data_IF_069347405294
#
_entry.id   IF_069347405294
#
_cell.length_a   1.000
_cell.length_b   1.000
_cell.length_c   1.000
_cell.angle_alpha   90.00
_cell.angle_beta   90.00
_cell.angle_gamma   90.00
#
_symmetry.space_group_name_H-M   'P 1'
#
loop_
_entity.id
_entity.type
_entity.pdbx_description
1 polymer ?
#
# COMPACT_ATOMS: atom_id res chain seq x y z
N UNK A 1 35.26 -10.45 -11.93
CA UNK A 1 34.73 -8.88 -11.19
C UNK A 1 33.40 -9.44 -11.08
N UNK A 2 32.90 -9.94 -10.06
CA UNK A 2 31.59 -10.24 -9.46
C UNK A 2 30.81 -10.06 -8.34
N UNK A 3 30.84 -8.87 -7.69
CA UNK A 3 31.25 -8.30 -6.35
C UNK A 3 29.65 -7.67 -6.19
N UNK A 4 28.92 -7.57 -7.29
CA UNK A 4 27.68 -6.47 -7.15
C UNK A 4 26.31 -7.22 -7.29
N UNK A 5 26.20 -8.02 -7.59
CA UNK A 5 25.14 -9.25 -7.68
C UNK A 5 24.36 -8.86 -5.18
N UNK A 6 25.10 -8.02 -4.38
CA UNK A 6 24.15 -8.22 -3.61
C UNK A 6 23.40 -6.45 -3.71
N UNK A 7 22.19 -6.51 -2.59
CA UNK A 7 21.95 -5.62 -2.34
C UNK A 7 22.40 -4.60 -1.32
N UNK A 8 23.09 -3.51 -1.63
CA UNK A 8 24.23 -3.14 -0.89
C UNK A 8 23.02 -1.46 0.13
N UNK A 9 23.37 -1.14 1.26
CA UNK A 9 22.79 -0.66 2.05
C UNK A 9 22.94 1.01 1.51
N UNK A 10 23.07 1.28 0.17
CA UNK A 10 22.89 2.28 -0.43
C UNK A 10 21.68 2.61 -0.87
N UNK A 11 21.37 1.04 -2.02
CA UNK A 11 20.23 0.87 -2.38
C UNK A 11 18.62 0.76 -1.31
N UNK A 12 18.97 0.02 -0.48
CA UNK A 12 17.91 0.48 0.78
C UNK A 12 17.69 1.80 1.33
N UNK A 13 18.58 2.54 1.55
CA UNK A 13 18.16 3.82 1.78
C UNK A 13 17.96 4.89 0.37
N UNK A 14 18.08 4.31 -0.53
CA UNK A 14 17.63 5.03 -1.64
C UNK A 14 15.80 4.61 -1.85
N UNK A 15 15.61 3.42 -1.68
CA UNK A 15 14.34 2.46 -1.28
C UNK A 15 13.53 3.00 -0.56
N UNK A 16 13.86 3.57 0.59
CA UNK A 16 13.37 4.28 1.65
C UNK A 16 13.06 5.79 1.74
N UNK A 17 14.30 6.34 1.22
CA UNK A 17 13.98 8.09 0.96
C UNK A 17 12.86 8.30 -0.38
N UNK A 18 13.15 7.05 -1.54
CA UNK A 18 12.37 7.46 -2.52
C UNK A 18 10.39 7.51 -2.10
N UNK A 19 10.35 5.83 -1.36
CA UNK A 19 9.34 5.45 -0.79
C UNK A 19 8.57 6.81 0.07
N UNK A 20 9.76 7.05 1.18
CA UNK A 20 9.36 8.47 1.89
C UNK A 20 8.96 9.20 1.40
N UNK A 21 9.21 9.95 0.17
CA UNK A 21 9.13 11.11 -0.74
C UNK A 21 7.55 10.63 -1.63
N UNK A 22 7.45 10.02 -1.73
CA UNK A 22 6.19 9.44 -2.77
C UNK A 22 5.18 9.07 -1.68
N UNK A 23 5.41 8.65 -0.29
CA UNK A 23 4.25 8.66 1.03
C UNK A 23 3.93 9.98 0.80
N UNK A 24 4.69 10.81 1.39
CA UNK A 24 4.24 12.32 1.54
C UNK A 24 3.98 12.92 -0.08
N UNK A 25 4.29 12.90 -1.01
CA UNK A 25 3.75 13.49 -2.47
C UNK A 25 2.14 12.80 -2.49
N UNK A 26 2.18 11.94 -2.54
CA UNK A 26 0.72 10.86 -2.60
C UNK A 26 -0.72 11.55 -1.43
N UNK A 27 0.30 11.21 -0.12
CA UNK A 27 -0.97 11.87 0.64
C UNK A 27 -1.22 13.52 0.51
N UNK A 28 -0.23 14.19 0.28
CA UNK A 28 -0.31 15.90 -0.05
C UNK A 28 -1.58 15.84 -1.49
N UNK A 29 -1.53 15.17 -2.63
CA UNK A 29 -2.27 14.90 -3.41
C UNK A 29 -3.89 14.28 -2.82
N UNK A 30 -3.82 13.72 -1.89
CA UNK A 30 -5.29 12.95 -1.62
C UNK A 30 -5.89 14.33 -0.99
N UNK A 31 -4.94 14.50 0.00
CA UNK A 31 -5.36 15.49 0.93
C UNK A 31 -5.87 17.12 0.10
N UNK A 32 -5.01 17.03 -1.02
CA UNK A 32 -5.57 18.46 -1.54
C UNK A 32 -7.25 18.19 -2.47
N UNK A 33 -7.16 16.76 -2.76
CA UNK A 33 -8.53 16.61 -3.71
C UNK A 33 -9.59 16.48 -2.97
N UNK A 34 -9.44 15.53 -1.59
CA UNK A 34 -10.60 15.65 -0.20
C UNK A 34 -10.79 17.09 0.17
N UNK A 35 -10.11 17.78 0.45
CA UNK A 35 -9.81 19.08 1.06
C UNK A 35 -10.01 20.26 -0.04
N UNK A 36 -10.73 19.98 -1.09
CA UNK A 36 -10.34 20.81 -2.13
C UNK A 36 -11.16 21.87 -2.15
N UNK A 37 -11.92 22.37 -1.08
CA UNK A 37 -12.75 23.54 -1.01
C UNK A 37 -11.96 24.16 -0.12
N UNK A 38 -11.40 23.84 0.95
CA UNK A 38 -10.79 24.51 2.15
C UNK A 38 -9.26 25.30 1.23
N UNK A 39 -8.69 24.07 0.32
CA UNK A 39 -7.27 24.42 -0.80
C UNK A 39 -7.93 25.79 -1.22
N UNK A 40 -9.10 26.02 -1.92
CA UNK A 40 -9.45 26.92 -3.30
C UNK A 40 -9.79 27.98 -2.43
N UNK A 41 -10.62 27.93 -1.34
CA UNK A 41 -10.41 29.08 -0.12
C UNK A 41 -9.28 29.88 0.21
N UNK A 42 -8.39 29.08 0.32
CA UNK A 42 -7.01 30.06 0.91
C UNK A 42 -6.46 30.53 -0.10
N UNK A 43 -6.29 29.58 -1.54
CA UNK A 43 -5.71 29.90 -2.92
C UNK A 43 -6.31 31.47 -3.22
N UNK A 44 -7.66 31.39 -3.26
CA UNK A 44 -8.43 33.19 -3.51
C UNK A 44 -8.15 33.90 -2.58
N UNK A 45 -7.88 33.45 -1.18
CA UNK A 45 -8.00 34.50 -0.26
C UNK A 45 -5.81 34.96 -0.55
N UNK A 46 -4.93 34.48 -1.11
CA UNK A 46 -3.78 34.33 -1.06
C UNK A 46 -3.10 34.19 0.43
N UNK A 47 -3.98 33.32 0.89
CA UNK A 47 -3.26 33.52 2.50
C UNK A 47 -2.50 31.48 2.27
N UNK A 48 -1.10 32.06 1.72
CA UNK A 48 0.01 31.14 0.96
C UNK A 48 0.67 30.42 1.93
N UNK A 49 0.59 31.17 3.17
CA UNK A 49 1.37 30.88 4.40
C UNK A 49 0.78 29.54 4.72
N UNK A 50 -1.23 29.44 5.16
CA UNK A 50 -1.38 29.06 5.61
C UNK A 50 -1.70 27.34 4.71
N UNK A 51 -1.94 27.83 3.72
CA UNK A 51 -1.64 26.78 2.63
C UNK A 51 -0.71 26.06 2.42
N UNK A 52 0.75 26.55 2.63
CA UNK A 52 1.90 25.82 3.14
C UNK A 52 2.07 24.72 4.33
N UNK A 53 1.68 25.69 5.54
CA UNK A 53 1.10 24.84 6.19
C UNK A 53 0.11 23.63 6.41
N UNK A 54 -0.66 23.52 6.00
CA UNK A 54 -1.82 22.84 5.16
C UNK A 54 -1.29 21.28 4.44
N UNK A 55 -0.47 21.62 3.55
CA UNK A 55 0.04 21.08 2.47
C UNK A 55 1.24 20.23 3.22
N UNK A 56 2.36 20.63 4.39
CA UNK A 56 3.35 20.13 4.94
C UNK A 56 2.54 19.92 6.06
N UNK A 57 1.19 19.53 6.64
CA UNK A 57 0.78 18.55 7.78
C UNK A 57 0.98 17.43 6.69
N UNK A 58 -0.24 17.26 5.64
CA UNK A 58 -0.17 15.94 5.02
C UNK A 58 0.47 15.53 4.18
N UNK A 59 2.17 16.19 3.70
CA UNK A 59 3.05 15.37 3.55
C UNK A 59 3.86 15.05 4.83
N UNK A 60 3.47 15.11 6.22
CA UNK A 60 4.35 14.64 7.04
C UNK A 60 3.61 13.28 7.56
N UNK A 61 1.94 13.64 7.84
CA UNK A 61 1.16 12.46 7.45
C UNK A 61 1.46 11.51 6.45
N UNK A 62 1.85 11.65 5.19
CA UNK A 62 2.31 10.66 4.63
C UNK A 62 3.78 10.08 4.55
N UNK A 63 4.62 10.46 5.29
CA UNK A 63 5.77 9.95 5.42
C UNK A 63 5.33 9.03 6.82
N UNK A 64 4.71 9.21 7.69
CA UNK A 64 4.07 8.07 8.59
C UNK A 64 3.01 7.06 7.67
N UNK A 65 2.38 7.46 6.78
CA UNK A 65 2.13 6.09 6.06
C UNK A 65 2.89 5.46 5.45
N UNK A 66 4.04 5.93 4.77
CA UNK A 66 5.33 5.66 4.01
C UNK A 66 6.10 4.52 5.05
N UNK A 67 6.68 5.24 6.26
CA UNK A 67 7.37 4.37 7.10
C UNK A 67 6.12 2.86 7.47
N UNK A 68 5.23 3.06 7.90
CA UNK A 68 4.41 1.93 8.21
C UNK A 68 4.50 1.14 6.66
N UNK A 69 4.23 1.16 5.61
CA UNK A 69 4.25 0.51 4.00
C UNK A 69 5.90 -0.21 4.09
N UNK A 70 6.58 0.71 4.36
CA UNK A 70 8.07 0.05 4.44
C UNK A 70 8.34 -0.88 5.46
N UNK A 71 7.61 -1.04 7.04
CA UNK A 71 7.61 -2.18 7.65
C UNK A 71 6.81 -2.80 7.38
N UNK A 72 5.87 -3.27 6.52
CA UNK A 72 4.82 -4.23 5.89
C UNK A 72 5.75 -4.93 4.90
N UNK A 73 6.44 -4.12 3.70
CA UNK A 73 6.98 -4.71 3.19
C UNK A 73 8.57 -5.62 3.58
N UNK A 74 9.45 -5.13 4.47
CA UNK A 74 10.26 -6.00 4.77
C UNK A 74 10.01 -6.81 5.72
N UNK A 75 9.54 -6.89 6.50
CA UNK A 75 8.17 -7.77 7.21
C UNK A 75 7.48 -8.88 6.22
N UNK A 76 6.96 -8.73 4.61
CA UNK A 76 6.88 -9.35 3.85
C UNK A 76 8.00 -10.29 3.50
N UNK A 77 9.09 -9.72 3.07
CA UNK A 77 10.51 -10.26 2.15
C UNK A 77 10.70 -11.19 3.23
N UNK A 78 10.53 -10.89 5.13
CA UNK A 78 10.98 -12.12 5.57
C UNK A 78 9.81 -13.11 5.63
N UNK A 79 8.70 -12.84 6.07
CA UNK A 79 7.28 -14.06 6.07
C UNK A 79 7.44 -14.95 4.41
N UNK A 80 8.17 -14.21 3.74
CA UNK A 80 7.84 -14.74 2.37
C UNK A 80 8.60 -15.95 2.02
N UNK A 81 10.04 -15.70 2.45
CA UNK A 81 11.00 -16.62 3.02
C UNK A 81 10.88 -17.45 4.04
N UNK A 82 10.46 -17.81 5.03
CA UNK A 82 10.23 -18.19 5.62
C UNK A 82 8.76 -19.52 5.64
N UNK A 83 8.03 -19.13 4.82
CA UNK A 83 7.09 -19.21 4.10
C UNK A 83 7.55 -20.64 2.80
N UNK A 84 8.31 -19.77 2.29
CA UNK A 84 9.09 -20.80 1.02
C UNK A 84 9.97 -22.20 1.45
N UNK A 85 10.53 -21.71 3.14
CA UNK A 85 11.02 -22.50 3.95
C UNK A 85 9.97 -23.62 4.10
N UNK A 86 8.97 -23.49 4.97
CA UNK A 86 8.34 -24.46 5.47
C UNK A 86 7.42 -25.05 4.56
N UNK A 87 7.00 -24.42 3.62
CA UNK A 87 5.73 -25.19 3.03
C UNK A 87 5.88 -25.55 1.22
N UNK A 88 7.25 -24.89 1.12
CA UNK A 88 7.79 -25.28 -0.46
C UNK A 88 6.92 -24.67 -1.49
N UNK A 89 6.50 -25.43 -2.36
CA UNK A 89 5.46 -25.37 -3.64
C UNK A 89 3.96 -25.39 -2.69
N UNK A 90 4.15 -25.09 -1.52
CA UNK A 90 2.25 -25.05 -1.23
C UNK A 90 2.43 -23.83 -0.87
N UNK A 91 3.15 -22.59 -1.04
CA UNK A 91 3.14 -21.50 -0.46
C UNK A 91 2.41 -20.36 -1.30
N UNK A 92 2.10 -20.73 -2.60
CA UNK A 92 1.38 -19.70 -3.23
C UNK A 92 0.02 -20.46 -2.47
N UNK A 93 -0.21 -21.59 -2.66
CA UNK A 93 -1.47 -21.83 -2.26
C UNK A 93 -2.14 -21.18 -1.02
N UNK A 94 -1.12 -21.29 -0.07
CA UNK A 94 -1.31 -20.59 1.05
C UNK A 94 -1.57 -19.49 1.14
N UNK A 95 -0.87 -18.44 0.56
CA UNK A 95 -1.05 -17.11 0.05
C UNK A 95 -2.49 -16.98 -0.09
N UNK A 96 -2.80 -17.73 -1.50
CA UNK A 96 -4.37 -17.29 -2.01
C UNK A 96 -5.16 -17.37 -0.95
N UNK A 97 -5.41 -18.34 -0.34
CA UNK A 97 -6.20 -18.99 0.90
C UNK A 97 -6.17 -17.27 1.80
N UNK A 98 -5.45 -16.99 2.29
CA UNK A 98 -5.02 -15.93 3.20
C UNK A 98 -5.56 -14.20 2.39
N UNK A 99 -5.10 -14.07 1.10
CA UNK A 99 -5.79 -13.04 0.21
C UNK A 99 -7.48 -13.89 0.66
N UNK A 100 -8.10 -14.99 0.05
CA UNK A 100 -9.64 -14.66 0.02
C UNK A 100 -10.06 -14.53 1.77
N UNK A 101 -9.34 -15.02 2.78
CA UNK A 101 -9.78 -14.94 4.08
C UNK A 101 -9.79 -13.18 4.63
N UNK A 102 -8.40 -12.39 3.88
CA UNK A 102 -8.67 -11.01 4.10
C UNK A 102 -9.60 -10.57 3.51
N UNK A 103 -9.76 -10.52 2.48
CA UNK A 103 -11.31 -9.76 1.88
C UNK A 103 -12.21 -10.27 2.39
N UNK A 104 -12.80 -11.58 2.56
CA UNK A 104 -13.82 -11.99 3.66
C UNK A 104 -13.91 -11.46 4.99
N UNK A 105 -12.50 -10.92 5.57
CA UNK A 105 -12.58 -10.01 6.52
C UNK A 105 -12.93 -8.96 6.84
N UNK A 106 -12.71 -8.24 5.69
CA UNK A 106 -12.51 -6.95 5.45
C UNK A 106 -13.67 -6.54 4.86
N UNK A 107 -14.81 -7.48 4.40
CA UNK A 107 -16.03 -7.19 4.18
C UNK A 107 -17.00 -7.10 5.37
N UNK A 108 -17.04 -8.57 5.64
CA UNK A 108 -18.03 -9.20 6.44
C UNK A 108 -17.65 -8.78 8.26
N UNK A 109 -16.59 -8.73 8.71
CA UNK A 109 -16.55 -8.20 10.58
C UNK A 109 -16.62 -7.04 10.29
N UNK A 110 -15.98 -6.27 8.91
CA UNK A 110 -16.04 -4.65 9.17
C UNK A 110 -17.42 -4.15 9.07
N UNK A 111 -18.62 -4.72 8.41
CA UNK A 111 -19.85 -4.44 7.90
C UNK A 111 -20.66 -5.03 9.26
N UNK A 112 -20.26 -5.92 9.96
CA UNK A 112 -20.54 -6.03 11.21
C UNK A 112 -20.51 -5.24 12.26
N UNK A 113 -19.39 -5.04 12.17
CA UNK A 113 -18.77 -3.81 13.41
C UNK A 113 -19.17 -2.49 13.33
N UNK A 114 -20.06 -1.80 12.01
CA UNK A 114 -19.95 -0.62 11.61
C UNK A 114 -21.28 -0.53 11.09
N UNK A 115 -22.31 -1.46 10.43
CA UNK A 115 -23.53 -1.52 9.61
C UNK A 115 -24.74 -0.94 10.62
N UNK A 116 -25.42 -0.11 10.34
CA UNK A 116 -26.35 0.01 11.50
C UNK A 116 -27.79 -0.91 10.38
N UNK A 117 -29.04 -0.93 11.13
CA UNK A 117 -30.00 -1.59 10.35
C UNK A 117 -30.34 -0.64 9.48
N UNK A 118 -30.20 -1.54 8.24
CA UNK A 118 -30.52 -1.01 6.83
C UNK A 118 -29.71 -0.22 5.91
N UNK A 119 -28.49 -0.56 6.50
CA UNK A 119 -27.07 0.02 6.23
C UNK A 119 -27.01 -1.13 4.80
N UNK A 120 -26.68 -0.56 3.49
CA UNK A 120 -26.26 -1.60 2.21
C UNK A 120 -24.63 -1.92 2.54
N UNK A 121 -24.52 -3.49 2.48
CA UNK A 121 -23.03 -4.38 1.85
C UNK A 121 -22.19 -3.51 1.10
N UNK A 122 -22.70 -3.40 -0.19
CA UNK A 122 -21.78 -2.18 -1.14
C UNK A 122 -20.74 -1.62 -0.92
N UNK A 123 -20.64 -0.80 0.04
CA UNK A 123 -19.52 0.16 0.28
C UNK A 123 -18.29 -0.68 1.13
N UNK A 124 -18.87 -1.98 1.98
CA UNK A 124 -17.56 -2.52 2.03
C UNK A 124 -16.97 -3.29 1.03
N UNK A 125 -18.14 -4.16 0.08
CA UNK A 125 -17.57 -4.90 -0.97
C UNK A 125 -16.84 -3.86 -1.91
N UNK A 126 -16.97 -2.73 -2.50
CA UNK A 126 -16.63 -1.50 -3.26
C UNK A 126 -15.39 -1.78 -2.84
N UNK A 127 -14.62 -1.39 -1.68
CA UNK A 127 -13.85 -0.75 -1.04
C UNK A 127 -12.79 -2.36 -1.23
N UNK A 128 -12.92 -3.78 -0.80
CA UNK A 128 -12.15 -4.64 -1.03
C UNK A 128 -12.00 -4.87 -2.38
N UNK A 129 -13.20 -4.70 -3.25
CA UNK A 129 -12.73 -4.79 -5.02
C UNK A 129 -11.66 -3.91 -5.18
N UNK A 130 -11.97 -2.52 -4.81
CA UNK A 130 -10.88 -1.74 -5.15
C UNK A 130 -9.10 -2.41 -4.76
N UNK A 131 -9.37 -2.51 -3.52
CA UNK A 131 -7.80 -3.02 -3.17
C UNK A 131 -7.49 -4.27 -3.98
N UNK A 132 -8.86 -4.97 -4.47
CA UNK A 132 -8.30 -6.34 -4.79
C UNK A 132 -7.82 -5.84 -6.41
N UNK A 133 -8.54 -4.90 -7.18
CA UNK A 133 -8.13 -4.45 -8.40
C UNK A 133 -6.91 -3.67 -8.67
N UNK A 134 -6.67 -2.83 -7.88
CA UNK A 134 -4.96 -2.56 -7.91
C UNK A 134 -4.27 -3.63 -7.50
N UNK A 135 -4.50 -4.44 -6.54
CA UNK A 135 -3.50 -5.80 -6.48
C UNK A 135 -3.02 -6.05 -7.23
N UNK A 136 -4.32 -7.09 -8.31
CA UNK A 136 -4.51 -7.83 -9.72
C UNK A 136 -3.21 -6.72 -10.77
N UNK A 137 -3.93 -5.32 -11.02
CA UNK A 137 -2.97 -4.76 -12.26
C UNK A 137 -1.75 -4.82 -11.16
N UNK A 138 -1.18 -3.93 -9.60
CA UNK A 138 0.39 -4.49 -9.78
C UNK A 138 0.66 -5.70 -9.57
N UNK A 139 0.03 -7.07 -9.30
CA UNK A 139 0.62 -8.35 -9.59
C UNK A 139 1.20 -8.77 -10.74
N UNK A 140 0.09 -8.06 -11.61
CA UNK A 140 0.12 -8.65 -13.15
C UNK A 140 1.50 -7.83 -13.78
N UNK A 141 1.54 -6.67 -13.93
CA UNK A 141 2.68 -5.91 -14.29
C UNK A 141 4.02 -6.14 -13.75
N UNK A 142 4.13 -6.60 -12.15
CA UNK A 142 5.28 -6.93 -11.48
C UNK A 142 5.46 -8.52 -12.09
N UNK A 143 4.68 -9.62 -12.09
CA UNK A 143 4.76 -11.03 -13.11
C UNK A 143 5.11 -10.12 -14.50
N UNK A 144 4.97 -9.34 -15.47
CA UNK A 144 4.88 -9.38 -16.68
C UNK A 144 6.54 -8.92 -16.71
N UNK A 145 7.63 -7.93 -15.69
CA UNK A 145 8.52 -7.39 -15.33
C UNK A 145 9.56 -8.53 -15.20
N UNK A 146 8.89 -9.38 -14.35
CA UNK A 146 10.18 -10.69 -13.86
C UNK A 146 9.65 -11.72 -14.39
N UNK A 147 8.58 -12.70 -13.46
CA UNK A 147 8.01 -13.74 -13.75
C UNK A 147 7.11 -14.37 -13.27
N UNK A 148 6.47 -15.80 -14.20
CA UNK A 148 5.08 -15.65 -13.78
C UNK A 148 4.42 -16.31 -12.19
N UNK A 149 5.87 -16.51 -11.54
CA UNK A 149 5.71 -17.41 -10.37
C UNK A 149 5.70 -15.62 -8.80
N UNK A 150 5.82 -14.37 -9.64
CA UNK A 150 5.29 -13.52 -9.02
C UNK A 150 4.11 -12.85 -8.82
N UNK A 151 3.61 -13.44 -9.39
CA UNK A 151 2.21 -13.09 -9.50
C UNK A 151 1.38 -13.02 -8.08
N UNK A 152 1.28 -14.54 -7.58
CA UNK A 152 0.90 -14.97 -6.17
C UNK A 152 1.20 -14.04 -5.13
N UNK A 153 2.34 -14.08 -4.81
CA UNK A 153 3.50 -12.87 -3.77
C UNK A 153 2.77 -11.45 -4.00
N UNK A 154 2.69 -11.12 -5.42
CA UNK A 154 2.51 -9.79 -5.52
C UNK A 154 1.29 -9.51 -5.12
N UNK A 155 0.63 -10.22 -5.40
CA UNK A 155 -0.94 -10.11 -5.16
C UNK A 155 -1.22 -10.12 -3.80
N UNK A 156 -0.71 -10.93 -3.11
CA UNK A 156 -0.70 -11.31 -1.48
C UNK A 156 -0.15 -9.80 -0.96
N UNK A 157 0.68 -9.47 -1.17
CA UNK A 157 1.56 -8.28 -0.69
C UNK A 157 0.90 -7.10 -0.53
N UNK A 158 0.00 -6.39 -2.01
CA UNK A 158 -0.80 -5.48 -2.23
C UNK A 158 -2.52 -5.81 -1.55
N UNK A 159 -2.45 -6.81 -1.36
CA UNK A 159 -3.84 -6.98 -0.58
C UNK A 159 -3.98 -7.54 0.81
N UNK A 160 -3.15 -8.23 1.25
CA UNK A 160 -2.98 -8.79 2.81
C UNK A 160 -1.98 -7.92 3.41
N UNK A 161 -0.83 -7.25 3.08
CA UNK A 161 -0.56 -6.32 3.52
C UNK A 161 -0.98 -5.39 3.62
N UNK A 162 -1.12 -4.53 2.56
CA UNK A 162 -2.05 -2.90 2.52
C UNK A 162 -3.16 -2.97 3.61
N UNK A 163 -3.98 -4.35 3.52
CA UNK A 163 -4.88 -4.38 4.96
C UNK A 163 -4.26 -4.24 6.30
N UNK A 164 -3.68 -5.21 6.34
CA UNK A 164 -2.93 -5.49 7.96
C UNK A 164 -2.23 -4.01 8.13
N UNK A 165 -1.47 -3.34 7.39
CA UNK A 165 -0.77 -1.84 7.40
C UNK A 165 -2.37 -0.85 8.17
N UNK A 166 -3.71 -0.85 7.23
CA UNK A 166 -4.22 0.26 7.35
C UNK A 166 -4.96 -0.05 8.10
N UNK A 167 -4.98 -1.38 9.12
CA UNK A 167 -6.05 -1.73 9.81
C UNK A 167 -6.28 -0.50 11.21
N UNK A 168 -5.28 0.24 11.44
CA UNK A 168 -5.26 0.97 13.09
C UNK A 168 -6.84 2.33 12.19
N UNK A 169 -6.60 2.50 11.15
CA UNK A 169 -7.85 3.31 10.61
C UNK A 169 -9.09 2.38 10.03
N UNK A 170 -9.06 1.50 9.82
CA UNK A 170 -10.34 0.52 9.62
C UNK A 170 -11.15 0.47 10.57
N UNK A 171 -10.54 0.59 12.35
CA UNK A 171 -11.15 0.71 13.49
C UNK A 171 -11.87 1.63 13.98
N UNK A 172 -11.62 3.00 13.06
CA UNK A 172 -12.03 4.20 13.53
C UNK A 172 -13.06 4.71 12.80
N UNK A 173 -13.29 3.83 11.85
CA UNK A 173 -14.32 4.17 10.58
C UNK A 173 -14.93 5.31 10.05
N UNK A 174 -13.85 6.36 10.06
CA UNK A 174 -14.01 7.53 9.57
C UNK A 174 -13.69 7.35 8.35
N UNK A 175 -14.44 8.00 6.80
CA UNK A 175 -14.24 7.83 5.40
C UNK A 175 -13.53 8.67 4.80
N UNK A 176 -12.94 9.80 5.48
CA UNK A 176 -11.70 10.66 4.43
C UNK A 176 -10.25 10.12 5.45
N UNK A 177 -10.44 9.55 6.61
CA UNK A 177 -9.59 9.10 7.33
C UNK A 177 -9.13 7.58 6.53
N UNK A 178 -9.83 6.90 6.21
CA UNK A 178 -10.05 5.83 5.29
C UNK A 178 -9.17 5.57 4.28
N UNK A 179 -9.45 6.37 3.08
CA UNK A 179 -8.90 6.70 1.79
C UNK A 179 -7.49 7.87 1.45
N UNK A 180 -7.74 8.55 3.10
CA UNK A 180 -6.47 8.87 2.89
C UNK A 180 -5.02 8.67 3.20
N UNK A 181 -5.51 7.53 4.24
CA UNK A 181 -4.18 6.79 4.51
C UNK A 181 -3.92 5.09 3.15
N UNK A 182 -5.16 4.79 2.96
CA UNK A 182 -5.37 3.41 1.67
C UNK A 182 -4.78 3.46 0.44
N UNK A 183 -4.90 5.36 0.04
CA UNK A 183 -4.74 5.36 -1.29
C UNK A 183 -2.71 5.82 -1.63
N UNK A 184 -2.38 6.26 0.02
CA UNK A 184 -0.65 6.89 -0.24
C UNK A 184 -0.31 4.94 0.44
N UNK A 185 -0.42 4.33 1.10
CA UNK A 185 -0.07 2.76 1.45
C UNK A 185 -0.17 2.05 -0.17
N UNK A 186 -1.38 2.16 -1.01
CA UNK A 186 -1.30 1.19 -1.96
C UNK A 186 -0.34 1.64 -2.99
N UNK A 187 -0.05 3.20 -3.35
CA UNK A 187 0.97 4.02 -4.39
C UNK A 187 2.49 3.25 -3.52
N UNK A 188 2.82 3.06 -2.03
CA UNK A 188 4.08 2.85 -1.62
C UNK A 188 4.17 1.39 -1.61
N UNK A 189 3.58 0.64 -1.53
CA UNK A 189 3.19 -0.73 -1.92
C UNK A 189 3.88 -1.19 -3.10
N UNK A 190 2.89 -0.59 -3.89
CA UNK A 190 3.40 -1.05 -5.33
C UNK A 190 4.63 -0.33 -5.81
N UNK A 191 5.22 0.86 -5.47
CA UNK A 191 6.31 1.36 -5.96
C UNK A 191 7.46 0.38 -5.01
N UNK A 192 7.55 0.34 -3.99
CA UNK A 192 8.52 -0.93 -3.64
C UNK A 192 8.54 -2.17 -3.91
N UNK A 193 7.65 -2.84 -4.31
CA UNK A 193 7.18 -4.09 -5.15
C UNK A 193 7.75 -4.30 -6.46
N UNK A 194 7.63 -3.02 -7.19
CA UNK A 194 7.72 -2.63 -8.57
C UNK A 194 9.53 -2.54 -8.51
N UNK A 195 10.02 -1.69 -7.86
CA UNK A 195 10.91 -0.85 -8.15
C UNK A 195 12.44 -1.95 -7.94
N UNK A 196 12.02 -2.79 -6.88
CA UNK A 196 12.97 -3.71 -6.16
C UNK A 196 13.85 -4.24 -7.42
N UNK A 197 12.76 -4.79 -7.86
CA UNK A 197 14.05 -5.86 -9.10
C UNK A 197 14.65 -5.20 -9.44
N UNK A 198 14.78 -4.23 -10.02
CA UNK A 198 15.72 -2.93 -10.70
C UNK A 198 16.42 -2.73 -9.84
N UNK A 199 16.64 -2.57 -8.45
CA UNK A 199 17.37 -2.09 -7.57
C UNK A 199 18.22 -3.80 -7.49
N UNK A 200 17.89 -4.42 -7.76
CA UNK A 200 18.62 -6.26 -7.37
C UNK A 200 18.88 -6.86 -8.35
N UNK A 201 18.98 -5.95 -9.79
CA UNK A 201 19.32 -6.23 -10.91
C UNK A 201 19.09 -7.71 -11.76
N UNK A 202 17.83 -8.24 -10.87
CA UNK A 202 17.03 -9.15 -10.95
C UNK A 202 16.34 -9.34 -13.03
N UNK A 203 16.91 -8.00 -13.74
CA UNK A 203 16.16 -7.78 -14.85
C UNK A 203 16.32 -8.91 -15.79
N UNK A 204 15.13 -9.47 -16.33
CA UNK A 204 15.24 -10.48 -17.41
C UNK A 204 16.44 -11.10 -17.62
N UNK A 205 16.98 -12.23 -17.74
CA UNK A 205 17.41 -13.43 -18.55
C UNK A 205 16.45 -14.04 -19.08
#
# INVERSE_FOLDING_TARGET
MMEDEAVNSRKWVRLFLSTLLIGGIATAAVGIVFNWEEFGRLLLRLEMVEFMAVLLWHIGVGFIFSVISQAGFFAYLTVHRFGLGIFRSLWNAVQVVLIMFVLFDLVYFRYMAFADKGDSIIPYLLTALFILVVGLVVAYVKSAQTNKGAFVPALFFMVVVTVIEWFPVLRINDRDWLYLMLIPLLVCNAYQLLILHKLTGSAKQ
#
